data_IF_717295455635
#
_entry.id   IF_717295455635
#
_cell.length_a   1.000
_cell.length_b   1.000
_cell.length_c   1.000
_cell.angle_alpha   90.00
_cell.angle_beta   90.00
_cell.angle_gamma   90.00
#
_symmetry.space_group_name_H-M   'P 1'
#
loop_
_entity.id
_entity.type
_entity.pdbx_description
1 polymer ?
2 polymer ?
3 polymer ?
#
# COMPACT_ATOMS: atom_id res chain seq x y z
CA UNK A 1 37.83 -16.30 -23.52
CA UNK A 2 35.97 -14.54 -20.71
CA UNK A 3 38.57 -16.36 -18.77
CA UNK A 4 36.75 -17.09 -15.48
CA UNK A 5 34.98 -15.78 -12.51
CA UNK A 6 32.14 -17.38 -14.55
CA UNK A 7 31.25 -19.60 -11.64
CA UNK A 8 30.13 -22.74 -13.44
CA UNK A 9 32.64 -23.75 -16.07
CA UNK A 10 32.81 -27.37 -17.19
CA UNK A 11 35.22 -29.23 -19.45
CA UNK A 12 33.60 -31.89 -21.60
CA UNK A 13 36.68 -32.56 -23.66
CA UNK A 14 36.99 -34.55 -26.85
CA UNK A 15 35.20 -35.68 -29.97
CA UNK A 16 32.75 -37.97 -28.12
CA UNK A 17 31.16 -39.38 -31.24
CA UNK A 18 33.14 -37.44 -33.88
CA UNK A 19 33.37 -33.83 -32.66
CA UNK A 20 30.01 -34.25 -30.93
CA UNK A 21 30.24 -32.77 -27.45
CA UNK A 22 27.30 -33.43 -25.16
CA UNK A 23 27.11 -30.57 -22.65
CA UNK A 24 24.04 -30.01 -20.51
CA UNK A 25 24.57 -26.39 -19.57
CA UNK A 26 23.41 -24.18 -16.73
CA UNK A 27 22.17 -21.30 -18.87
CA UNK A 28 24.54 -18.56 -17.78
CA UNK A 29 28.08 -19.85 -17.61
CA UNK A 30 31.03 -20.91 -19.70
CA UNK A 31 30.80 -24.42 -21.00
CA UNK A 32 34.42 -24.73 -22.02
CA UNK A 33 34.81 -27.54 -24.53
CA UNK A 34 37.97 -29.08 -25.91
CA UNK A 35 37.76 -31.03 -29.14
CA UNK A 36 40.22 -32.82 -31.38
CA UNK A 37 42.42 -29.96 -32.59
CA UNK A 38 40.35 -26.79 -33.02
CA UNK A 39 40.36 -23.74 -30.73
CA UNK A 40 38.78 -24.54 -27.40
CA UNK A 41 35.38 -22.95 -27.04
CA UNK A 42 33.55 -21.19 -24.21
CA UNK A 43 29.87 -22.11 -24.47
CA UNK A 44 27.79 -19.46 -22.73
CA UNK A 45 24.00 -19.71 -22.78
CA UNK A 46 22.83 -16.11 -22.57
CA UNK A 47 19.31 -14.99 -21.65
CA UNK A 48 16.59 -17.35 -22.83
CA UNK A 49 13.77 -15.12 -23.98
CA UNK A 50 10.18 -16.28 -23.71
CA UNK A 51 7.62 -14.37 -25.75
CA UNK A 52 3.83 -14.04 -26.01
CA UNK A 53 3.20 -14.63 -22.33
CA UNK A 54 -0.45 -15.39 -21.69
CA UNK A 55 -1.80 -14.29 -18.31
CA UNK A 56 -4.16 -16.62 -16.52
CA UNK A 57 -6.03 -15.76 -13.35
CA UNK A 58 -4.87 -12.43 -11.96
CA UNK A 59 -3.75 -11.13 -8.62
CA UNK A 60 -4.93 -7.95 -7.00
CA UNK A 61 -2.93 -7.84 -3.79
CA UNK A 62 -5.39 -5.37 -2.28
CA UNK A 63 -9.16 -5.18 -2.60
CA UNK A 64 -11.44 -2.19 -2.25
CA UNK A 65 -15.19 -1.79 -1.79
CA UNK A 66 -17.38 1.31 -1.98
CA UNK A 67 -20.98 2.55 -1.74
CA UNK A 68 -21.83 0.51 1.35
CA UNK A 69 -25.59 0.18 1.81
CA UNK A 70 -27.06 -1.55 4.86
CA UNK A 71 -30.74 -1.55 5.77
CA UNK A 72 -32.75 -4.27 7.44
CA UNK A 73 -36.10 -5.76 6.57
CA UNK A 74 -37.87 -8.35 8.73
CA UNK A 75 -37.11 -11.65 10.49
CA UNK A 76 -37.38 -15.25 9.35
CA UNK A 77 -40.13 -14.66 6.79
CA UNK A 78 -38.54 -15.92 3.61
CA UNK A 79 -35.12 -14.26 3.77
CA UNK A 80 -34.60 -10.53 4.33
CA UNK A 81 -32.88 -8.57 1.59
CA UNK A 82 -32.02 -5.14 0.17
CA UNK A 83 -32.38 -4.03 -3.46
CA UNK A 84 -28.70 -3.05 -3.46
CA UNK A 85 -27.90 -6.73 -2.89
CA UNK A 86 -28.22 -8.43 -6.29
CA UNK A 87 -25.27 -6.37 -7.58
CA UNK A 88 -22.04 -8.38 -7.78
CA UNK A 89 -19.90 -5.25 -7.54
CA UNK A 90 -21.80 -4.68 -4.29
CA UNK A 91 -20.59 -7.20 -1.72
CA UNK A 92 -23.77 -8.59 -0.23
CA UNK A 93 -25.06 -10.98 2.42
CA UNK A 94 -28.14 -12.55 4.04
CA UNK A 95 -27.76 -12.65 7.84
CA UNK A 96 -30.70 -12.45 10.23
CA UNK A 97 -29.71 -11.78 13.85
CA UNK A 98 -31.65 -9.17 15.87
CA UNK A 99 -34.56 -6.84 15.19
CA UNK A 100 -35.74 -5.50 18.54
CA UNK A 101 -37.88 -2.84 20.17
CA UNK A 102 -35.56 0.23 19.75
CA UNK A 103 -34.08 0.71 16.20
CA UNK A 104 -37.23 0.80 13.95
CA UNK A 105 -37.45 -2.82 12.80
CA UNK A 106 -40.22 -5.34 13.32
CA UNK A 107 -41.16 -8.77 14.70
CA UNK A 108 -39.16 -11.27 16.82
CA UNK A 109 -37.55 -14.64 16.06
CA UNK A 110 -34.57 -13.42 14.41
CA UNK A 111 -32.92 -10.67 12.47
CA UNK A 112 -32.77 -8.88 9.23
CA UNK A 113 -29.55 -7.56 7.78
CA UNK A 114 -28.33 -7.00 4.22
CA UNK A 115 -25.28 -4.92 3.26
CA UNK A 116 -24.04 -3.88 -0.18
CA UNK A 117 -20.61 -2.40 -1.01
CA UNK A 118 -19.24 -2.07 -4.55
CA UNK A 119 -15.89 -3.86 -4.76
CA UNK A 120 -13.54 -1.85 -6.97
CA UNK A 121 -9.80 -2.50 -7.22
CA UNK A 122 -7.07 -3.21 -9.66
CA UNK A 123 -3.99 -4.15 -7.67
CA UNK A 124 -3.65 -6.69 -10.36
CA UNK A 125 -0.21 -8.20 -10.90
CA UNK A 126 -1.80 -11.30 -12.55
CA UNK A 127 0.26 -14.04 -14.14
CA UNK A 128 1.62 -14.93 -17.54
CA UNK A 129 2.38 -18.33 -18.99
CA UNK A 130 5.18 -19.33 -21.33
CA UNK A 131 4.58 -21.47 -24.37
CA UNK A 132 7.06 -24.32 -24.35
CA UNK A 133 8.61 -22.63 -27.35
CA UNK A 134 9.19 -18.91 -27.33
CA UNK A 135 12.25 -19.12 -25.32
CA UNK A 136 15.21 -17.80 -27.28
CA UNK A 137 18.23 -19.64 -25.90
CA UNK A 138 21.23 -17.50 -26.75
CA UNK A 139 24.40 -19.55 -26.48
CA UNK A 140 27.64 -17.57 -26.78
CA UNK A 141 30.52 -19.79 -27.82
CA UNK A 142 33.95 -18.20 -28.11
CA UNK A 143 37.47 -19.51 -28.50
CA UNK A 144 40.14 -18.74 -26.06
CA UNK A 145 42.88 -18.53 -28.72
CA UNK A 146 44.30 -15.47 -26.96
CA UNK A 147 43.66 -12.40 -29.10
CA UNK A 148 41.98 -9.36 -27.46
CA UNK A 149 38.80 -10.91 -26.06
CA UNK A 150 40.57 -12.05 -22.89
CA UNK A 151 38.44 -11.75 -19.72
CA UNK A 152 34.77 -10.89 -19.26
CA UNK A 153 33.88 -9.58 -22.72
CA UNK A 154 30.37 -10.28 -23.99
CA UNK A 155 30.53 -7.76 -26.86
CA UNK A 156 33.75 -9.38 -28.12
CA UNK A 157 33.04 -12.98 -29.01
CA UNK A 158 30.67 -15.16 -31.00
CA UNK A 159 27.01 -15.61 -30.15
CA UNK A 160 24.76 -18.50 -31.16
CA UNK A 161 21.07 -18.28 -30.31
CA UNK A 162 18.64 -21.19 -30.33
CA UNK A 163 15.00 -21.61 -29.38
CA UNK A 164 12.89 -24.75 -28.81
CA UNK A 165 11.30 -23.34 -31.96
CA UNK A 166 14.62 -24.36 -33.57
CA UNK A 167 17.37 -26.98 -33.38
CA UNK A 168 19.95 -26.27 -36.08
CA UNK A 169 22.82 -24.13 -34.88
CA UNK A 170 26.25 -23.03 -36.08
CA UNK A 171 29.13 -21.19 -34.45
CA UNK A 172 31.29 -19.89 -37.28
CA UNK A 173 34.54 -18.50 -36.09
CA UNK A 174 37.20 -16.36 -37.82
CA UNK A 175 40.13 -18.52 -38.91
CA UNK A 176 38.63 -21.13 -36.58
CA UNK A 177 35.50 -22.43 -38.24
CA UNK A 178 31.90 -23.59 -38.19
CA UNK A 179 30.44 -25.21 -35.06
CA UNK A 180 27.03 -26.77 -34.54
CA UNK A 181 25.91 -26.43 -30.93
CA UNK A 182 22.84 -28.65 -30.87
CA UNK A 183 20.80 -27.39 -27.97
CA UNK A 184 17.65 -28.91 -26.54
CA UNK A 185 15.43 -26.43 -24.86
CA UNK A 186 12.85 -29.18 -24.66
CA UNK A 187 14.45 -31.39 -22.07
CA UNK A 188 15.18 -27.84 -20.92
CA UNK A 189 13.32 -25.95 -18.20
CA UNK A 190 10.04 -27.41 -19.56
CA UNK A 191 7.71 -24.48 -20.20
CA UNK A 192 3.93 -24.35 -20.57
CA UNK A 193 4.53 -25.95 -17.20
CA UNK A 194 5.68 -22.47 -16.21
CA UNK A 195 3.26 -19.66 -15.51
CA UNK A 196 5.38 -16.54 -15.37
CA UNK A 197 3.71 -14.20 -12.93
CA UNK A 198 5.05 -10.73 -12.25
CA UNK A 199 4.13 -9.19 -8.95
CA UNK A 200 6.06 -6.00 -9.41
CA UNK A 201 8.86 -5.11 -11.83
CA UNK A 202 10.11 -8.69 -11.88
CA UNK A 203 8.82 -12.12 -12.72
CA UNK A 204 8.25 -15.29 -10.77
CA UNK A 205 8.53 -18.23 -13.10
CA UNK A 206 6.08 -20.56 -11.44
CA UNK A 207 5.54 -24.20 -12.05
CA UNK A 208 2.31 -23.75 -13.99
CA UNK A 209 0.47 -25.33 -11.10
CA UNK A 210 1.88 -22.85 -8.65
CA UNK A 211 0.55 -19.52 -9.90
CA UNK A 212 -2.59 -21.37 -10.91
CA UNK A 213 -2.29 -22.39 -7.22
CA UNK A 214 -1.58 -19.26 -5.26
CA UNK A 215 -4.03 -16.83 -3.49
CA UNK A 216 -5.45 -13.34 -4.22
CA UNK A 217 -8.65 -12.37 -6.02
CA UNK A 218 -8.38 -12.88 -9.75
CA UNK A 219 -10.00 -12.12 -12.97
CA UNK A 220 -9.02 -14.27 -15.90
CA UNK A 221 -6.29 -11.77 -16.74
CA UNK A 222 -8.73 -10.22 -19.22
CA UNK A 223 -9.82 -7.79 -16.50
CA UNK A 224 -10.03 -4.35 -18.17
CA UNK A 225 -11.92 -3.24 -15.05
CA UNK A 226 -13.65 -6.47 -14.10
CA UNK A 227 -13.93 -5.85 -10.51
CA UNK A 228 -16.60 -8.39 -10.28
CA UNK A 229 -13.39 -10.18 -9.35
CA UNK A 230 -13.41 -13.87 -8.90
CA UNK A 231 -12.93 -13.85 -5.19
CA UNK A 232 -12.68 -10.20 -4.19
CA UNK A 233 -12.93 -11.92 -0.85
CA UNK A 234 -9.34 -13.09 -0.41
CA UNK A 235 -9.14 -9.45 0.70
CA UNK A 236 -11.09 -6.71 2.50
CA UNK A 237 -11.98 -8.89 5.52
CA UNK A 238 -15.61 -7.83 6.17
CA UNK A 239 -16.35 -7.41 9.89
CA UNK A 240 -18.91 -5.83 12.27
CA UNK A 241 -19.04 -4.90 15.95
CA UNK A 242 -21.57 -6.89 18.01
CA UNK A 243 -25.01 -7.32 16.45
CA UNK A 244 -25.65 -3.77 15.24
CA UNK A 245 -24.32 -1.33 12.65
CA UNK A 246 -23.02 -3.67 9.98
CA UNK A 247 -19.73 -2.58 8.40
CA UNK A 248 -17.26 -3.70 5.70
CA UNK A 249 -13.62 -2.74 4.97
CA UNK A 250 -11.20 -2.52 2.03
CA UNK A 251 -8.08 -3.99 3.74
CA UNK A 252 -4.67 -3.55 2.19
CA UNK A 253 -2.08 -5.26 0.06
CA UNK A 254 -1.24 -8.92 0.35
CA UNK A 255 1.97 -7.98 -1.47
CA UNK A 256 4.15 -9.33 1.31
CA UNK A 257 1.64 -12.12 1.91
CA UNK A 258 1.57 -12.77 -1.81
CA UNK A 259 5.37 -12.62 -1.72
CA UNK A 260 5.24 -14.76 1.41
CA UNK A 261 3.62 -17.22 -0.96
CA UNK A 262 5.23 -15.82 -4.12
CA UNK A 263 8.57 -17.10 -2.90
CA UNK A 264 6.92 -20.32 -4.08
CA UNK A 265 8.04 -19.50 -7.61
CA UNK A 266 11.50 -18.77 -8.95
CA UNK A 267 12.16 -15.16 -9.80
CA UNK A 268 12.93 -14.64 -13.45
CA UNK A 269 12.64 -11.78 -15.93
CA UNK A 270 9.33 -10.65 -17.39
CA UNK A 271 10.30 -6.99 -17.18
CA UNK A 272 13.91 -7.99 -17.91
CA UNK A 273 12.90 -8.34 -21.55
CA UNK A 274 10.39 -11.20 -21.09
CA UNK A 275 13.53 -13.34 -21.13
CA UNK A 276 13.10 -16.14 -18.63
CA UNK A 277 16.61 -17.16 -17.63
CA UNK A 278 17.96 -20.47 -16.32
CA UNK A 279 17.45 -22.00 -19.72
CA UNK A 280 18.38 -25.61 -19.18
CA UNK A 281 19.13 -26.34 -22.81
CA UNK A 282 21.33 -29.43 -22.94
CA UNK A 283 23.80 -28.61 -25.69
CA UNK A 284 24.96 -31.31 -28.07
CA UNK A 285 28.06 -29.75 -29.62
CA UNK A 286 29.18 -30.27 -33.21
CA UNK A 287 32.74 -29.15 -33.95
CA UNK A 288 33.10 -29.96 -37.65
CA UNK A 289 35.47 -27.47 -39.28
CA UNK A 290 37.27 -25.51 -36.60
CA UNK A 291 40.76 -24.50 -37.73
CA UNK A 292 43.71 -24.19 -35.36
CA UNK A 293 44.41 -20.52 -36.13
CA UNK A 294 48.04 -20.59 -37.21
CA UNK A 295 48.09 -23.77 -39.27
CA UNK A 296 50.43 -24.00 -42.27
CA UNK A 297 52.44 -21.61 -40.11
CA UNK A 298 55.47 -23.00 -38.38
CA UNK A 299 55.39 -20.85 -35.27
CA UNK A 300 56.19 -17.32 -34.24
CA UNK A 301 59.44 -17.27 -32.33
CA UNK A 302 59.98 -13.88 -30.72
CA UNK A 303 59.67 -11.89 -27.51
CA UNK A 304 57.29 -13.35 -24.91
CA UNK A 305 56.47 -11.62 -21.62
CA UNK A 306 53.52 -11.85 -19.24
CA UNK A 307 50.75 -9.38 -20.09
CA UNK A 308 48.79 -10.86 -17.14
CA UNK A 309 49.73 -13.17 -14.30
CA UNK A 310 49.88 -16.91 -13.61
CA UNK A 311 46.72 -18.12 -11.90
CA UNK A 312 44.04 -20.76 -11.78
CA UNK A 313 40.38 -21.19 -11.18
CA UNK A 314 39.59 -24.86 -11.66
CA UNK A 315 42.92 -26.52 -12.36
CA UNK A 316 45.59 -24.20 -13.67
CA UNK A 317 43.23 -22.33 -15.96
CA UNK A 318 45.98 -19.67 -16.07
CA UNK A 319 45.40 -17.22 -18.86
CA UNK A 320 49.02 -16.40 -19.66
CA UNK A 321 49.00 -13.31 -21.80
CA UNK A 322 52.12 -13.14 -23.95
CA UNK A 323 53.22 -9.94 -25.62
CA UNK A 324 54.22 -10.80 -29.13
CA UNK A 325 56.45 -8.72 -31.32
CA UNK A 326 58.69 -9.56 -34.23
CA UNK A 327 56.62 -11.92 -36.35
CA UNK A 328 53.48 -10.56 -37.96
CA UNK A 329 50.61 -12.42 -39.68
CA UNK A 330 48.82 -15.21 -37.84
CA UNK A 331 51.68 -17.34 -36.60
CA UNK A 332 51.22 -19.79 -33.79
CA UNK A 333 52.54 -18.52 -30.51
CA UNK A 334 54.80 -21.40 -29.46
CA UNK A 335 53.77 -22.79 -26.14
CA UNK A 336 54.37 -25.28 -23.35
CA UNK A 337 53.90 -25.58 -19.59
CA UNK A 338 56.71 -27.40 -17.85
CA UNK A 339 57.07 -29.05 -14.46
CA UNK A 340 59.69 -27.79 -12.02
CA UNK A 341 62.47 -26.02 -13.98
CA UNK A 342 62.56 -29.04 -16.29
CA UNK A 343 60.21 -29.95 -19.11
CA UNK A 344 57.41 -32.30 -18.20
CA UNK A 345 54.20 -30.85 -19.52
CA UNK A 346 51.11 -31.75 -17.63
CA UNK A 347 50.29 -28.24 -18.76
CA UNK A 348 47.33 -28.59 -21.10
CA UNK A 349 46.84 -25.93 -23.73
CA UNK A 350 43.20 -24.83 -23.79
CA UNK A 351 44.11 -21.88 -25.96
CA UNK A 352 44.30 -24.83 -28.40
CA UNK A 353 47.60 -23.46 -29.74
CA UNK A 354 48.14 -19.80 -29.17
CA UNK A 355 48.72 -17.38 -32.04
CA UNK A 356 49.30 -13.75 -32.80
CA UNK A 357 48.24 -11.82 -35.85
CA UNK A 358 48.47 -8.19 -34.76
CA UNK A 359 51.31 -8.87 -32.28
CA UNK A 360 49.15 -6.20 -30.66
CA UNK A 361 47.15 -9.18 -29.45
CA UNK A 362 48.48 -9.74 -25.92
CA UNK A 363 46.93 -13.21 -26.41
CA UNK A 364 46.23 -14.63 -22.99
CA UNK A 365 47.22 -18.26 -23.42
CA UNK A 366 45.04 -20.71 -21.55
CA UNK A 367 47.18 -23.48 -20.05
CA UNK A 368 46.62 -26.19 -17.44
CA UNK A 369 50.01 -26.54 -15.73
CA UNK A 370 51.32 -29.63 -14.00
CA UNK A 371 49.47 -29.75 -10.74
CA UNK A 372 52.57 -29.36 -8.60
CA UNK A 373 55.18 -26.75 -9.22
CA UNK A 374 55.49 -25.88 -12.86
CA UNK A 375 56.95 -23.53 -15.44
CA UNK A 376 54.88 -22.11 -18.27
CA UNK A 377 57.31 -21.89 -21.19
CA UNK A 378 55.90 -20.22 -24.24
CA UNK A 379 58.23 -22.09 -26.52
CA UNK A 380 60.15 -19.43 -28.43
CA UNK A 381 63.75 -19.86 -29.49
CA UNK A 382 64.96 -18.31 -26.25
CA UNK A 383 61.97 -19.68 -24.29
CA UNK A 384 62.02 -16.16 -22.89
CA UNK A 385 58.98 -16.78 -20.70
CA UNK A 386 59.54 -19.38 -17.96
CA UNK A 387 57.60 -18.81 -14.72
CA UNK A 388 57.53 -21.04 -11.65
CA UNK A 389 53.86 -21.61 -11.04
CA UNK A 390 54.12 -23.42 -7.72
CA UNK A 391 50.65 -24.62 -8.93
CA UNK A 392 49.97 -26.99 -6.06
CA UNK A 393 46.88 -27.75 -8.09
CA UNK A 394 46.72 -31.54 -7.64
CA UNK B 1 -38.66 3.74 25.86
CA UNK B 2 -36.59 3.43 22.68
CA UNK B 3 -39.41 1.46 21.11
CA UNK B 4 -38.76 -0.64 17.87
CA UNK B 5 -35.55 -2.41 16.79
CA UNK B 6 -32.92 -2.70 19.57
CA UNK B 7 -32.17 -6.24 18.55
CA UNK B 8 -31.38 -7.82 21.90
CA UNK B 9 -34.02 -6.96 24.46
CA UNK B 10 -34.54 -9.23 27.44
CA UNK B 11 -37.16 -9.29 30.18
CA UNK B 12 -35.83 -10.29 33.58
CA UNK B 13 -39.00 -9.44 35.44
CA UNK B 14 -39.56 -9.19 39.16
CA UNK B 15 -37.93 -8.40 42.47
CA UNK B 16 -35.66 -11.49 42.45
CA UNK B 17 -34.27 -10.92 45.92
CA UNK B 18 -36.12 -7.69 46.81
CA UNK B 19 -36.01 -5.45 43.71
CA UNK B 20 -32.66 -7.01 42.79
CA UNK B 21 -32.68 -7.82 39.09
CA UNK B 22 -29.76 -9.87 37.80
CA UNK B 23 -29.27 -9.01 34.13
CA UNK B 24 -26.12 -9.99 32.27
CA UNK B 25 -26.30 -7.57 29.38
CA UNK B 26 -24.88 -7.49 25.88
CA UNK B 27 -23.43 -3.99 26.05
CA UNK B 28 -25.52 -2.25 23.41
CA UNK B 29 -29.16 -3.18 23.78
CA UNK B 30 -32.23 -2.64 25.88
CA UNK B 31 -32.35 -4.75 28.98
CA UNK B 32 -36.00 -4.19 29.73
CA UNK B 33 -36.70 -4.98 33.37
CA UNK B 34 -40.01 -5.23 35.16
CA UNK B 35 -40.04 -4.95 38.93
CA UNK B 36 -42.70 -4.96 41.62
CA UNK B 37 -44.66 -1.79 40.80
CA UNK B 38 -42.32 0.91 39.46
CA UNK B 39 -42.01 2.05 35.84
CA UNK B 40 -40.44 -0.63 33.70
CA UNK B 41 -36.90 0.23 32.72
CA UNK B 42 -34.86 -0.09 29.54
CA UNK B 43 -31.29 -0.91 30.53
CA UNK B 44 -28.93 0.09 27.73
CA UNK B 45 -25.19 -0.31 28.17
CA UNK B 46 -23.69 2.42 26.01
CA UNK B 47 -20.07 2.57 24.86
CA UNK B 48 -17.60 1.17 27.37
CA UNK B 49 -14.61 3.47 27.22
CA UNK B 50 -11.14 2.16 27.91
CA UNK B 51 -8.46 4.73 28.65
CA UNK B 52 -4.66 4.91 28.93
CA UNK B 53 -4.01 2.26 26.33
CA UNK B 54 -0.43 1.04 26.49
CA UNK B 55 1.08 -0.11 23.20
CA UNK B 56 3.25 -3.19 23.25
CA UNK B 57 5.27 -4.44 20.31
CA UNK B 58 4.44 -2.48 17.18
CA UNK B 59 3.51 -3.29 13.62
CA UNK B 60 5.00 -1.73 10.55
CA UNK B 61 3.09 -3.38 7.74
CA UNK B 62 5.79 -2.40 5.26
CA UNK B 63 9.56 -2.29 5.67
CA UNK B 64 12.11 -0.21 3.82
CA UNK B 65 15.89 -0.39 3.48
CA UNK B 66 18.35 2.10 1.99
CA UNK B 67 22.04 2.74 1.33
CA UNK B 68 22.77 -0.76 0.05
CA UNK B 69 26.50 -1.53 0.13
CA UNK B 70 27.87 -4.79 -1.25
CA UNK B 71 31.55 -5.54 -1.74
CA UNK B 72 33.33 -8.85 -1.39
CA UNK B 73 36.52 -9.77 0.41
CA UNK B 74 38.09 -13.23 0.27
CA UNK B 75 37.07 -16.89 0.69
CA UNK B 76 36.99 -19.16 3.71
CA UNK B 77 39.73 -17.37 5.65
CA UNK B 78 37.97 -16.45 8.85
CA UNK B 79 34.72 -14.98 7.52
CA UNK B 80 34.55 -12.24 4.88
CA UNK B 81 32.96 -8.95 5.86
CA UNK B 82 32.38 -5.29 4.99
CA UNK B 83 32.77 -2.30 7.31
CA UNK B 84 29.19 -1.28 6.50
CA UNK B 85 28.08 -4.55 8.10
CA UNK B 86 28.17 -3.97 11.87
CA UNK B 87 25.39 -1.37 11.53
CA UNK B 88 21.98 -2.68 12.62
CA UNK B 89 20.14 -0.15 10.48
CA UNK B 90 22.15 -1.69 7.63
CA UNK B 91 20.77 -5.16 6.91
CA UNK B 92 23.85 -7.34 6.72
CA UNK B 93 24.97 -10.90 6.04
CA UNK B 94 27.92 -13.31 5.83
CA UNK B 95 27.62 -15.58 2.78
CA UNK B 96 30.61 -16.98 0.92
CA UNK B 97 29.76 -18.48 -2.48
CA UNK B 98 31.97 -17.66 -5.50
CA UNK B 99 35.06 -15.55 -6.08
CA UNK B 100 36.43 -16.48 -9.50
CA UNK B 101 38.83 -15.40 -12.22
CA UNK B 102 36.80 -12.52 -13.81
CA UNK B 103 36.00 -10.14 -10.88
CA UNK B 104 39.38 -9.29 -9.38
CA UNK B 105 38.25 -11.08 -6.26
CA UNK B 106 40.80 -13.60 -5.03
CA UNK B 107 41.45 -17.24 -4.12
CA UNK B 108 39.27 -20.38 -4.54
CA UNK B 109 37.35 -22.57 -2.08
CA UNK B 110 34.47 -20.44 -1.65
CA UNK B 111 33.03 -16.98 -1.78
CA UNK B 112 32.98 -13.63 -0.19
CA UNK B 113 29.85 -11.52 0.01
CA UNK B 114 28.62 -8.93 2.50
CA UNK B 115 25.76 -6.49 1.88
CA UNK B 116 24.54 -3.57 3.99
CA UNK B 117 21.25 -1.67 3.57
CA UNK B 118 19.84 0.74 6.16
CA UNK B 119 16.34 -0.39 7.13
CA UNK B 120 14.13 2.67 7.61
CA UNK B 121 10.35 2.52 7.93
CA UNK B 122 7.51 3.53 10.13
CA UNK B 123 4.40 1.80 8.85
CA UNK B 124 3.77 1.32 12.48
CA UNK B 125 0.20 0.62 13.55
CA UNK B 126 1.47 -1.03 16.79
CA UNK B 127 -0.86 -2.21 19.52
CA UNK B 128 -2.36 -0.86 22.71
CA UNK B 129 -3.46 -2.74 25.80
CA UNK B 130 -6.38 -2.01 28.09
CA UNK B 131 -6.04 -2.02 31.84
CA UNK B 132 -8.77 -4.19 33.29
CA UNK B 133 -10.22 -0.98 34.65
CA UNK B 134 -10.46 2.05 32.45
CA UNK B 135 -13.48 0.91 30.72
CA UNK B 136 -16.35 3.31 31.35
CA UNK B 137 -19.50 1.20 31.08
CA UNK B 138 -22.31 3.62 30.32
CA UNK B 139 -25.65 1.99 31.07
CA UNK B 140 -28.70 3.97 29.94
CA UNK B 141 -31.79 2.95 31.88
CA UNK B 142 -35.07 4.62 30.95
CA UNK B 143 -38.70 4.01 31.79
CA UNK B 144 -41.24 3.38 29.17
CA UNK B 145 -44.00 5.26 31.02
CA UNK B 146 -45.10 6.81 27.73
CA UNK B 147 -44.23 10.51 27.74
CA UNK B 148 -42.25 11.92 24.77
CA UNK B 149 -39.19 9.65 24.74
CA UNK B 150 -41.00 6.99 22.70
CA UNK B 151 -38.78 5.26 20.09
CA UNK B 152 -35.05 5.47 19.48
CA UNK B 153 -34.11 8.48 21.60
CA UNK B 154 -30.70 8.44 23.28
CA UNK B 155 -30.69 12.16 24.15
CA UNK B 156 -34.07 11.77 25.88
CA UNK B 157 -33.71 9.33 28.74
CA UNK B 158 -31.59 8.57 31.78
CA UNK B 159 -27.96 7.49 31.60
CA UNK B 160 -26.01 5.58 34.25
CA UNK B 161 -22.29 5.04 33.69
CA UNK B 162 -20.14 2.53 35.55
CA UNK B 163 -16.54 1.42 35.27
CA UNK B 164 -14.71 -1.59 36.77
CA UNK B 165 -13.06 1.28 38.62
CA UNK B 166 -16.49 1.59 40.29
CA UNK B 167 -19.47 -0.46 41.46
CA UNK B 168 -22.02 1.84 43.07
CA UNK B 169 -24.67 3.05 40.65
CA UNK B 170 -28.01 4.86 40.76
CA UNK B 171 -30.67 5.58 38.17
CA UNK B 172 -32.76 8.42 39.58
CA UNK B 173 -35.85 9.05 37.58
CA UNK B 174 -38.34 11.96 37.57
CA UNK B 175 -41.47 11.02 39.51
CA UNK B 176 -40.16 7.46 39.21
CA UNK B 177 -37.21 7.17 41.53
CA UNK B 178 -33.72 5.98 42.41
CA UNK B 179 -32.35 2.75 40.90
CA UNK B 180 -29.09 0.98 41.61
CA UNK B 181 -27.86 -0.91 38.56
CA UNK B 182 -25.01 -2.94 40.00
CA UNK B 183 -22.80 -3.73 37.06
CA UNK B 184 -19.78 -5.99 36.98
CA UNK B 185 -17.30 -5.09 34.34
CA UNK B 186 -14.99 -7.61 35.95
CA UNK B 187 -16.73 -10.80 35.01
CA UNK B 188 -17.11 -8.54 31.97
CA UNK B 189 -15.03 -8.70 28.80
CA UNK B 190 -11.93 -9.30 30.97
CA UNK B 191 -9.35 -6.70 29.96
CA UNK B 192 -5.58 -6.61 30.45
CA UNK B 193 -6.26 -9.82 28.59
CA UNK B 194 -7.06 -7.50 25.70
CA UNK B 195 -4.39 -5.78 23.67
CA UNK B 196 -6.21 -3.20 21.61
CA UNK B 197 -4.28 -2.82 18.39
CA UNK B 198 -5.29 -0.32 15.74
CA UNK B 199 -4.17 -1.04 12.23
CA UNK B 200 -5.81 1.94 10.64
CA UNK B 201 -8.57 4.24 11.89
CA UNK B 202 -10.13 1.44 13.92
CA UNK B 203 -9.18 -0.94 16.67
CA UNK B 204 -8.86 -4.68 16.95
CA UNK B 205 -9.45 -5.69 20.52
CA UNK B 206 -7.19 -8.70 20.69
CA UNK B 207 -6.99 -11.34 23.32
CA UNK B 208 -3.78 -10.04 24.87
CA UNK B 209 -2.03 -13.12 23.55
CA UNK B 210 -3.15 -12.44 20.02
CA UNK B 211 -1.56 -9.09 19.21
CA UNK B 212 1.38 -10.20 21.32
CA UNK B 213 1.06 -13.15 18.89
CA UNK B 214 0.68 -11.71 15.44
CA UNK B 215 3.38 -10.92 12.77
CA UNK B 216 5.09 -7.75 11.44
CA UNK B 217 8.33 -6.11 12.57
CA UNK B 218 7.94 -4.34 15.88
CA UNK B 219 9.55 -1.95 18.18
CA UNK B 220 8.32 -1.94 21.73
CA UNK B 221 5.81 0.74 20.78
CA UNK B 222 8.33 3.30 22.08
CA UNK B 223 9.70 3.62 18.54
CA UNK B 224 10.18 7.37 17.93
CA UNK B 225 12.22 6.34 14.88
CA UNK B 226 13.67 3.06 16.08
CA UNK B 227 14.09 1.46 12.83
CA UNK B 228 16.52 -0.90 14.29
CA UNK B 229 13.18 -2.69 14.35
CA UNK B 230 12.87 -5.95 16.11
CA UNK B 231 12.47 -8.07 13.05
CA UNK B 232 12.57 -5.67 10.11
CA UNK B 233 12.73 -9.02 8.40
CA UNK B 234 9.07 -10.00 8.47
CA UNK B 235 9.22 -7.68 5.45
CA UNK B 236 11.45 -6.62 2.54
CA UNK B 237 12.20 -10.20 1.40
CA UNK B 238 15.92 -9.94 0.52
CA UNK B 239 16.77 -11.81 -2.70
CA UNK B 240 19.51 -12.06 -5.38
CA UNK B 241 19.80 -13.46 -8.90
CA UNK B 242 22.18 -16.43 -9.25
CA UNK B 243 25.54 -16.09 -7.50
CA UNK B 244 26.48 -12.54 -8.52
CA UNK B 245 25.31 -8.97 -7.91
CA UNK B 246 23.75 -9.23 -4.47
CA UNK B 247 20.54 -7.24 -4.05
CA UNK B 248 17.92 -6.42 -1.37
CA UNK B 249 14.37 -4.99 -1.59
CA UNK B 250 11.93 -2.95 0.51
CA UNK B 251 8.72 -4.95 -0.25
CA UNK B 252 5.34 -3.48 0.53
CA UNK B 253 2.56 -3.47 3.06
CA UNK B 254 1.39 -6.56 4.88
CA UNK B 255 -1.75 -4.54 5.59
CA UNK B 256 -3.99 -7.11 3.96
CA UNK B 257 -1.73 -9.88 5.26
CA UNK B 258 -1.80 -8.24 8.66
CA UNK B 259 -5.57 -7.94 8.24
CA UNK B 260 -5.56 -11.51 6.94
CA UNK B 261 -4.22 -12.23 10.40
CA UNK B 262 -5.76 -9.15 12.05
CA UNK B 263 -9.18 -10.70 11.56
CA UNK B 264 -7.85 -12.73 14.50
CA UNK B 265 -8.96 -9.94 16.82
CA UNK B 266 -12.37 -8.36 17.25
CA UNK B 267 -12.73 -4.89 15.81
CA UNK B 268 -13.52 -2.30 18.43
CA UNK B 269 -13.02 1.44 18.81
CA UNK B 270 -9.65 3.00 19.59
CA UNK B 271 -10.28 5.92 17.23
CA UNK B 272 -13.98 5.74 18.16
CA UNK B 273 -13.08 7.51 21.39
CA UNK B 274 -10.83 4.77 22.84
CA UNK B 275 -14.15 3.25 23.89
CA UNK B 276 -13.92 -0.50 23.50
CA UNK B 277 -17.49 -1.70 23.03
CA UNK B 278 -19.11 -5.06 23.78
CA UNK B 279 -18.82 -4.36 27.47
CA UNK B 280 -20.05 -7.54 29.04
CA UNK B 281 -20.94 -5.98 32.37
CA UNK B 282 -23.41 -8.28 34.10
CA UNK B 283 -25.86 -5.86 35.70
CA UNK B 284 -27.30 -6.60 39.11
CA UNK B 285 -30.28 -4.24 39.26
CA UNK B 286 -31.52 -2.51 42.40
CA UNK B 287 -34.97 -0.95 42.11
CA UNK B 288 -35.48 0.57 45.57
CA UNK B 289 -37.65 3.68 45.29
CA UNK B 290 -39.21 3.83 41.85
CA UNK B 291 -42.62 5.52 41.94
CA UNK B 292 -45.48 4.58 39.63
CA UNK B 293 -45.85 8.04 38.10
CA UNK B 294 -49.50 8.84 38.76
CA UNK B 295 -49.88 7.46 42.27
CA UNK B 296 -52.30 9.17 44.68
CA UNK B 297 -54.03 9.98 41.40
CA UNK B 298 -57.14 8.03 40.59
CA UNK B 299 -56.80 7.96 36.82
CA UNK B 300 -57.25 10.28 33.90
CA UNK B 301 -60.45 9.40 32.08
CA UNK B 302 -60.65 11.27 28.78
CA UNK B 303 -60.09 10.99 25.04
CA UNK B 304 -57.81 8.15 23.93
CA UNK B 305 -56.76 7.59 20.32
CA UNK B 306 -53.79 5.84 18.71
CA UNK B 307 -50.83 8.16 18.18
CA UNK B 308 -48.96 5.13 16.76
CA UNK B 309 -50.03 1.67 15.72
CA UNK B 310 -50.52 -1.76 17.30
CA UNK B 311 -47.45 -3.94 16.84
CA UNK B 312 -45.02 -6.32 18.44
CA UNK B 313 -41.39 -7.24 18.45
CA UNK B 314 -40.95 -9.99 21.02
CA UNK B 315 -44.43 -10.72 22.32
CA UNK B 316 -46.91 -7.91 21.86
CA UNK B 317 -44.43 -5.21 22.81
CA UNK B 318 -46.93 -2.82 21.17
CA UNK B 319 -46.19 0.76 22.06
CA UNK B 320 -49.74 2.11 22.00
CA UNK B 321 -49.48 5.86 21.96
CA UNK B 322 -52.62 7.44 23.39
CA UNK B 323 -53.45 11.08 22.83
CA UNK B 324 -54.60 12.48 26.11
CA UNK B 325 -56.67 15.58 26.54
CA UNK B 326 -59.04 16.73 29.24
CA UNK B 327 -57.24 15.91 32.47
CA UNK B 328 -54.02 17.75 33.21
CA UNK B 329 -51.37 17.07 35.88
CA UNK B 330 -49.80 13.62 36.12
CA UNK B 331 -52.82 11.35 36.14
CA UNK B 332 -52.53 7.70 35.30
CA UNK B 333 -53.66 6.91 31.80
CA UNK B 334 -56.15 4.10 32.45
CA UNK B 335 -55.18 0.98 30.62
CA UNK B 336 -55.95 -2.62 29.75
CA UNK B 337 -55.42 -5.08 26.89
CA UNK B 338 -58.35 -7.39 26.34
CA UNK B 339 -58.79 -10.68 24.50
CA UNK B 340 -61.24 -10.91 21.61
CA UNK B 341 -63.88 -8.16 22.00
CA UNK B 342 -64.29 -9.27 25.61
CA UNK B 343 -62.09 -8.51 28.59
CA UNK B 344 -59.51 -11.12 29.41
CA UNK B 345 -56.20 -9.38 29.86
CA UNK B 346 -53.16 -11.40 29.05
CA UNK B 347 -52.06 -7.94 28.01
CA UNK B 348 -49.19 -7.05 30.32
CA UNK B 349 -48.51 -3.39 30.96
CA UNK B 350 -44.79 -2.70 30.63
CA UNK B 351 -45.47 1.01 30.62
CA UNK B 352 -45.98 0.06 34.30
CA UNK B 353 -49.17 2.15 34.37
CA UNK B 354 -49.36 4.82 31.75
CA UNK B 355 -49.78 8.49 32.66
CA UNK B 356 -50.05 11.91 31.14
CA UNK B 357 -48.88 15.18 32.58
CA UNK B 358 -48.75 17.51 29.58
CA UNK B 359 -51.59 15.69 27.76
CA UNK B 360 -49.17 16.79 25.06
CA UNK B 361 -47.41 13.54 25.93
CA UNK B 362 -48.72 11.12 23.29
CA UNK B 363 -47.51 8.49 25.79
CA UNK B 364 -46.87 5.31 23.88
CA UNK B 365 -48.19 2.68 26.25
CA UNK B 366 -46.20 -0.54 26.30
CA UNK B 367 -48.56 -3.52 26.52
CA UNK B 368 -48.19 -7.27 26.01
CA UNK B 369 -51.56 -8.34 24.58
CA UNK B 370 -53.11 -11.77 24.87
CA UNK B 371 -51.21 -13.88 22.41
CA UNK B 372 -54.22 -14.62 20.23
CA UNK B 373 -56.60 -11.97 19.05
CA UNK B 374 -56.90 -9.13 21.48
CA UNK B 375 -58.19 -5.64 22.13
CA UNK B 376 -56.07 -2.97 23.75
CA UNK B 377 -58.52 -0.95 25.83
CA UNK B 378 -57.03 2.09 27.45
CA UNK B 379 -59.57 2.05 30.23
CA UNK B 380 -61.27 5.44 30.10
CA UNK B 381 -64.92 5.93 30.97
CA UNK B 382 -65.92 5.38 27.35
CA UNK B 383 -63.02 2.94 26.76
CA UNK B 384 -62.72 4.99 23.59
CA UNK B 385 -59.71 3.02 22.37
CA UNK B 386 -60.45 -0.64 21.60
CA UNK B 387 -58.40 -2.18 18.78
CA UNK B 388 -58.47 -5.78 17.56
CA UNK B 389 -54.85 -6.83 17.65
CA UNK B 390 -55.20 -10.21 15.98
CA UNK B 391 -51.89 -10.69 17.90
CA UNK B 392 -51.36 -14.33 16.97
CA UNK B 393 -48.40 -13.96 19.28
CA UNK B 394 -48.57 -17.30 21.12
CA UNK C 1 36.42 3.50 -31.07
CA UNK C 2 34.25 5.95 -29.17
CA UNK C 3 33.39 9.65 -28.93
CA UNK C 4 31.41 11.80 -26.64
CA UNK C 5 30.02 15.06 -28.00
CA UNK C 6 29.21 17.41 -25.16
CA UNK C 7 27.86 20.86 -25.81
CA UNK C 8 29.96 23.64 -24.33
CA UNK C 9 28.65 26.38 -22.09
CA UNK C 10 28.25 30.06 -21.99
CA UNK C 11 28.10 32.95 -19.59
CA UNK C 12 25.83 31.82 -16.75
CA UNK C 13 24.61 33.27 -13.49
CA UNK C 14 25.74 32.20 -10.01
CA UNK C 15 22.92 29.71 -9.58
CA UNK C 16 21.44 29.78 -13.07
CA UNK C 17 21.78 26.15 -14.07
CA UNK C 18 22.57 24.62 -17.45
CA UNK C 19 21.90 21.19 -18.88
CA UNK C 20 25.07 20.40 -20.80
CA UNK C 21 24.28 18.07 -23.66
CA UNK C 22 26.75 15.26 -24.20
CA UNK C 23 25.26 13.43 -27.14
CA UNK C 24 27.57 10.58 -28.01
CA UNK C 25 27.40 8.09 -30.82
CA UNK C 26 30.58 7.25 -32.65
CA UNK C 27 29.80 3.72 -31.60
CA UNK C 28 27.13 1.48 -30.15
CA UNK C 29 24.71 3.55 -28.07
CA UNK C 30 24.45 0.68 -25.58
CA UNK C 31 28.16 1.26 -24.98
CA UNK C 32 26.75 4.12 -22.93
CA UNK C 33 26.22 4.66 -19.43
CA UNK C 34 27.52 7.77 -21.14
CA UNK C 35 29.44 9.39 -18.30
CA UNK C 36 30.47 12.84 -17.06
CA UNK C 37 33.32 14.70 -15.44
CA UNK C 38 33.65 18.36 -14.66
CA UNK C 39 37.42 18.71 -14.78
CA UNK C 40 39.87 21.54 -14.58
CA UNK C 41 42.25 20.27 -17.29
CA UNK C 42 45.53 18.78 -16.14
CA UNK C 43 43.92 18.17 -12.75
CA UNK C 44 41.91 15.36 -11.29
CA UNK C 45 38.75 14.57 -13.10
CA UNK C 46 36.15 15.60 -10.59
CA UNK C 47 33.96 12.56 -10.84
CA UNK C 48 30.36 13.08 -11.49
CA UNK C 49 30.05 10.32 -14.07
CA UNK C 50 27.06 8.21 -14.77
CA UNK C 51 25.84 4.86 -15.87
CA UNK C 52 23.66 2.34 -17.64
CA UNK C 53 21.98 1.02 -20.54
CA UNK C 54 18.89 0.28 -22.53
CA UNK C 55 17.69 0.46 -18.93
CA UNK C 56 19.50 3.78 -18.96
CA UNK C 57 20.22 4.99 -15.46
CA UNK C 58 21.91 8.18 -14.49
CA UNK C 59 24.30 7.63 -11.61
CA UNK C 60 25.17 10.99 -10.13
CA UNK C 61 28.18 11.71 -8.00
CA UNK C 62 26.51 11.54 -4.61
CA UNK C 63 27.47 15.20 -4.36
CA UNK C 64 25.71 15.93 -7.65
CA UNK C 65 23.10 13.26 -6.87
CA UNK C 66 20.61 15.79 -5.59
CA UNK C 67 22.09 18.88 -7.23
CA UNK C 68 22.71 17.65 -10.79
CA UNK C 69 19.97 16.15 -12.90
CA UNK C 70 20.87 14.27 -16.06
CA UNK C 71 18.45 13.51 -18.83
CA UNK C 72 19.64 11.07 -21.45
CA UNK C 73 17.85 11.03 -24.77
CA UNK C 74 18.34 7.63 -26.34
CA UNK C 75 18.88 9.45 -29.66
CA UNK C 76 22.62 10.14 -29.45
CA UNK C 77 22.73 8.49 -25.98
CA UNK C 78 22.89 12.10 -25.01
CA UNK C 79 24.27 12.51 -21.52
CA UNK C 80 22.53 15.79 -20.73
CA UNK C 81 23.97 17.08 -17.50
CA UNK C 82 21.97 19.74 -15.73
CA UNK C 83 24.05 21.08 -12.87
CA UNK C 84 21.48 22.91 -10.81
CA UNK C 85 22.56 26.33 -9.55
CA UNK C 86 25.67 26.80 -11.67
CA UNK C 87 28.49 29.18 -10.96
CA UNK C 88 31.96 29.87 -12.30
CA UNK C 89 33.49 26.98 -10.37
CA UNK C 90 30.55 24.57 -10.71
CA UNK C 91 31.77 23.69 -14.19
CA UNK C 92 35.41 23.06 -14.97
CA UNK C 93 35.55 21.79 -18.55
CA UNK C 94 32.88 19.07 -18.35
CA UNK C 95 34.06 15.71 -19.70
CA UNK C 96 31.45 13.05 -20.40
CA UNK C 97 33.18 9.66 -20.66
CA UNK C 98 32.12 6.33 -22.04
CA UNK C 99 32.08 3.69 -19.40
CA UNK C 100 30.67 0.81 -21.41
CA UNK C 101 27.80 -0.67 -19.49
CA UNK C 102 27.02 -4.33 -19.26
CA UNK C 103 24.63 -4.51 -22.19
CA UNK C 104 21.90 -6.33 -20.28
CA UNK C 105 21.02 -3.14 -18.40
CA UNK C 106 22.71 -3.90 -15.09
CA UNK C 107 25.91 -2.04 -14.27
CA UNK C 108 27.80 -3.15 -11.16
CA UNK C 109 31.32 -4.44 -11.69
CA UNK C 110 33.20 -1.92 -13.82
CA UNK C 111 34.98 -2.36 -17.13
CA UNK C 112 38.70 -2.97 -17.50
CA UNK C 113 39.21 0.52 -18.71
CA UNK C 114 36.38 2.45 -17.18
CA UNK C 115 36.27 5.22 -19.74
CA UNK C 116 37.60 4.70 -23.20
CA UNK C 117 36.64 8.08 -24.60
CA UNK C 118 35.22 11.34 -23.45
CA UNK C 119 33.32 14.45 -24.40
CA UNK C 120 34.78 17.48 -26.09
CA UNK C 121 34.64 19.61 -22.92
CA UNK C 122 32.10 22.00 -21.46
CA UNK C 123 32.90 25.08 -19.39
CA UNK C 124 30.30 27.25 -17.68
CA UNK C 125 31.56 30.81 -17.33
CA UNK C 126 29.74 32.93 -14.75
CA UNK C 127 30.13 36.70 -14.57
CA UNK D 1 38.35 5.80 -4.16
CA UNK D 2 40.49 8.91 -4.59
CA UNK D 3 43.17 8.13 -7.11
CA UNK D 4 46.15 10.39 -6.38
CA UNK D 5 47.97 11.89 -9.35
CA UNK D 6 50.70 14.52 -9.71
CA UNK D 7 48.92 17.46 -11.30
CA UNK D 8 51.83 17.88 -13.71
CA UNK D 9 55.00 16.03 -14.63
CA UNK D 10 58.08 17.82 -15.89
CA UNK D 11 59.83 15.67 -18.45
CA UNK D 12 62.08 16.55 -21.12
CA UNK D 13 61.24 16.58 -24.82
CA UNK D 14 61.37 13.14 -26.38
CA UNK D 15 61.75 11.09 -23.20
CA UNK D 16 59.53 8.93 -21.01
CA UNK D 17 57.56 10.12 -18.00
CA UNK D 18 55.54 8.22 -15.40
CA UNK D 19 52.22 9.42 -14.00
CA UNK D 20 50.65 7.48 -11.14
CA UNK D 21 47.32 7.59 -9.29
CA UNK D 22 47.30 6.28 -5.73
CA UNK D 23 43.81 4.91 -5.11
CA UNK D 24 42.11 2.94 -2.34
CA UNK D 25 40.64 -0.51 -1.81
CA UNK D 26 37.35 0.62 -3.32
CA UNK D 27 38.70 1.93 -6.62
CA UNK D 28 42.03 0.11 -6.83
CA UNK D 29 41.41 -2.81 -4.48
CA UNK D 30 37.77 -3.53 -5.23
CA UNK D 31 38.48 -4.40 -8.87
CA UNK D 32 41.36 -5.02 -11.27
CA UNK D 33 40.56 -2.14 -13.55
CA UNK D 34 41.70 1.45 -14.21
CA UNK D 35 41.22 3.94 -17.05
CA UNK D 36 43.92 6.60 -17.55
CA UNK D 37 43.49 9.47 -20.00
CA UNK D 38 45.92 11.80 -21.66
CA UNK D 39 43.80 14.55 -23.10
CA UNK D 40 45.69 17.47 -24.48
CA UNK D 41 44.87 20.66 -22.56
CA UNK D 42 41.11 21.20 -22.54
CA UNK D 43 40.49 18.19 -24.79
CA UNK D 44 38.19 15.24 -24.20
CA UNK D 45 40.07 12.76 -22.02
CA UNK D 46 41.30 10.08 -24.39
CA UNK D 47 42.10 6.73 -22.91
CA UNK D 48 45.82 6.13 -22.66
CA UNK D 49 45.32 3.28 -20.21
CA UNK D 50 42.54 0.82 -21.16
CA UNK D 51 42.75 -1.32 -18.03
CA UNK D 52 46.24 -0.57 -16.74
CA UNK D 53 48.85 -2.16 -19.04
CA UNK D 54 46.28 -3.22 -21.65
CA UNK D 55 45.71 -0.45 -24.19
CA UNK D 56 42.87 0.73 -26.46
CA UNK D 57 42.64 2.17 -29.90
CA UNK D 58 43.42 5.25 -27.75
CA UNK D 59 47.05 4.44 -27.03
CA UNK D 60 50.29 5.33 -28.55
CA UNK D 61 51.74 2.17 -27.18
CA UNK D 62 53.78 3.83 -24.41
CA UNK D 63 50.94 4.89 -22.09
CA UNK D 64 51.74 2.23 -19.50
CA UNK D 65 49.30 1.21 -16.79
CA UNK D 66 49.62 -0.10 -13.24
CA UNK D 67 47.56 -1.13 -10.26
CA UNK D 68 49.73 -1.65 -7.17
CA UNK D 69 48.57 -1.83 -3.57
CA UNK D 70 46.09 1.00 -3.73
CA UNK D 71 47.38 2.96 -6.75
CA UNK D 72 47.11 3.38 -10.54
CA UNK D 73 49.66 4.63 -13.09
CA UNK D 74 50.02 5.85 -16.67
CA UNK D 75 53.61 6.03 -17.83
CA UNK D 76 53.83 8.39 -20.78
CA UNK D 77 56.96 7.28 -22.59
CA UNK D 78 58.48 8.53 -25.78
CA UNK D 79 57.48 12.14 -25.28
CA UNK D 80 56.60 14.02 -28.42
CA UNK D 81 59.40 16.58 -27.83
CA UNK D 82 56.47 18.40 -26.45
CA UNK D 83 54.10 16.40 -24.33
CA UNK D 84 52.10 18.53 -22.02
CA UNK D 85 48.73 16.84 -21.90
CA UNK D 86 46.45 16.18 -19.02
CA UNK D 87 47.30 12.59 -17.99
CA UNK D 88 44.14 11.34 -16.28
CA UNK D 89 43.49 8.11 -14.40
CA UNK D 90 40.03 6.84 -13.51
CA UNK D 91 39.24 4.08 -11.04
CA UNK D 92 35.88 2.56 -10.14
CA UNK D 93 35.19 2.41 -6.43
CA UNK D 94 33.65 -0.61 -4.76
CA UNK D 95 30.41 1.36 -4.30
CA UNK D 96 29.91 1.98 -8.04
CA UNK D 97 31.48 5.44 -8.14
CA UNK D 98 34.49 6.20 -10.29
CA UNK D 99 37.37 8.26 -8.96
CA UNK D 100 40.28 9.88 -10.74
CA UNK D 101 43.67 11.16 -9.76
CA UNK D 102 44.88 14.72 -9.69
CA UNK D 103 45.42 14.69 -13.43
CA UNK D 104 48.72 15.38 -15.09
CA UNK D 105 49.64 17.93 -17.70
CA UNK D 106 53.29 17.43 -18.53
CA UNK D 107 55.88 20.19 -18.87
CA UNK D 108 58.70 19.82 -21.42
CA UNK D 109 60.18 23.32 -20.93
CA UNK E 1 -35.40 21.65 24.06
CA UNK E 2 -32.98 22.48 21.27
CA UNK E 3 -31.62 25.38 19.22
CA UNK E 4 -29.44 25.78 16.24
CA UNK E 5 -27.58 29.05 15.81
CA UNK E 6 -26.55 29.50 12.20
CA UNK E 7 -24.72 32.58 11.06
CA UNK E 8 -26.47 34.46 8.28
CA UNK E 9 -24.86 35.47 5.03
CA UNK E 10 -24.47 38.77 3.18
CA UNK E 11 -23.50 39.70 -0.45
CA UNK E 12 -21.50 37.00 -2.22
CA UNK E 13 -20.19 36.41 -5.71
CA UNK E 14 -21.57 33.87 -8.20
CA UNK E 15 -19.12 31.16 -7.18
CA UNK E 16 -17.54 32.80 -4.16
CA UNK E 17 -18.34 30.27 -1.46
CA UNK E 18 -19.23 30.80 2.19
CA UNK E 19 -18.99 28.54 5.20
CA UNK E 20 -22.18 29.26 7.12
CA UNK E 21 -21.62 28.63 10.79
CA UNK E 22 -24.43 26.86 12.58
CA UNK E 23 -23.11 26.60 16.11
CA UNK E 24 -25.76 24.93 18.20
CA UNK E 25 -25.84 24.23 21.90
CA UNK E 26 -29.06 24.86 23.76
CA UNK E 27 -28.80 21.23 24.69
CA UNK E 28 -26.50 18.23 24.70
CA UNK E 29 -24.31 18.81 21.67
CA UNK E 30 -20.78 17.47 21.14
CA UNK E 31 -21.71 17.24 17.54
CA UNK E 32 -25.16 15.69 17.72
CA UNK E 33 -25.50 15.34 13.90
CA UNK E 34 -26.31 19.03 13.73
CA UNK E 35 -28.08 19.22 10.38
CA UNK E 36 -28.67 21.64 7.51
CA UNK E 37 -31.28 22.78 5.05
CA UNK E 38 -31.13 25.53 2.50
CA UNK E 39 -34.82 26.39 2.26
CA UNK E 40 -36.87 29.02 0.55
CA UNK E 41 -39.31 29.64 3.42
CA UNK E 42 -42.80 28.23 3.05
CA UNK E 43 -41.39 25.76 0.52
CA UNK E 44 -39.83 22.36 0.78
CA UNK E 45 -36.75 22.20 2.88
CA UNK E 46 -34.11 21.44 0.31
CA UNK E 47 -32.35 18.70 2.17
CA UNK E 48 -28.70 18.99 2.61
CA UNK E 49 -28.69 17.93 6.25
CA UNK E 50 -25.91 16.41 8.26
CA UNK E 51 -25.21 13.64 10.76
CA UNK E 52 -22.63 13.44 13.47
CA UNK E 53 -21.76 12.25 16.90
CA UNK E 54 -18.74 12.23 19.12
CA UNK E 55 -17.64 10.39 15.99
CA UNK E 56 -18.98 13.46 14.24
CA UNK E 57 -19.64 12.80 10.59
CA UNK E 58 -20.90 15.24 8.05
CA UNK E 59 -23.44 13.61 5.76
CA UNK E 60 -23.88 15.83 2.73
CA UNK E 61 -26.83 15.76 0.41
CA UNK E 62 -25.31 13.66 -2.35
CA UNK E 63 -25.77 16.77 -4.47
CA UNK E 64 -23.82 18.83 -1.94
CA UNK E 65 -21.63 15.82 -1.13
CA UNK E 66 -18.86 16.99 -3.42
CA UNK E 67 -19.85 20.65 -3.64
CA UNK E 68 -20.53 21.50 0.01
CA UNK E 69 -17.94 20.94 2.71
CA UNK E 70 -19.00 21.07 6.35
CA UNK E 71 -16.62 21.52 9.22
CA UNK E 72 -18.04 20.94 12.66
CA UNK E 73 -16.18 22.37 15.61
CA UNK E 74 -17.08 20.35 18.67
CA UNK E 75 -17.26 23.66 20.57
CA UNK E 76 -20.88 24.63 19.88
CA UNK E 77 -21.32 21.48 17.74
CA UNK E 78 -21.02 24.07 15.06
CA UNK E 79 -22.43 22.82 11.79
CA UNK E 80 -20.29 24.97 9.51
CA UNK E 81 -21.64 24.61 6.02
CA UNK E 82 -19.35 25.70 3.23
CA UNK E 83 -21.32 25.66 0.00
CA UNK E 84 -18.59 25.82 -2.60
CA UNK E 85 -19.23 28.22 -5.46
CA UNK E 86 -22.17 30.12 -4.02
CA UNK E 87 -24.67 32.16 -5.97
CA UNK E 88 -27.97 33.89 -5.31
CA UNK E 89 -29.94 30.64 -5.57
CA UNK E 90 -27.34 28.38 -3.92
CA UNK E 91 -28.57 29.57 -0.53
CA UNK E 92 -32.23 29.92 0.30
CA UNK E 93 -32.43 30.68 4.02
CA UNK E 94 -30.17 27.92 5.35
CA UNK E 95 -31.74 25.91 8.17
CA UNK E 96 -29.50 23.66 10.24
CA UNK E 97 -31.67 21.14 12.11
CA UNK E 98 -31.03 18.88 15.04
CA UNK E 99 -31.44 15.28 14.13
CA UNK E 100 -30.37 13.67 17.38
CA UNK E 101 -27.79 11.05 16.61
CA UNK E 102 -27.52 7.72 18.31
CA UNK E 103 -25.09 8.74 21.02
CA UNK E 104 -22.76 5.78 20.34
CA UNK E 105 -21.45 7.50 17.22
CA UNK E 106 -23.32 5.38 14.69
CA UNK E 107 -26.27 6.98 12.90
CA UNK E 108 -28.38 4.69 10.71
CA UNK E 109 -32.03 4.34 11.67
CA UNK E 110 -33.48 7.82 12.14
CA UNK E 111 -35.20 9.37 15.13
CA UNK E 112 -38.96 9.54 15.59
CA UNK E 113 -38.95 13.18 14.84
CA UNK E 114 -35.94 13.66 12.66
CA UNK E 115 -35.37 17.31 13.45
CA UNK E 116 -36.64 18.81 16.63
CA UNK E 117 -35.19 22.27 16.15
CA UNK E 118 -33.37 24.26 13.57
CA UNK E 119 -31.05 27.14 12.88
CA UNK E 120 -32.02 30.77 12.73
CA UNK E 121 -31.70 30.94 8.93
CA UNK E 122 -28.89 31.89 6.56
CA UNK E 123 -29.33 33.55 3.18
CA UNK E 124 -26.52 34.18 0.71
CA UNK E 125 -27.29 37.19 -1.46
CA UNK E 126 -25.28 37.44 -4.67
CA UNK E 127 -25.15 40.60 -6.77
CA UNK F 1 -38.34 10.32 -0.74
CA UNK F 2 -39.87 13.56 -2.00
CA UNK F 3 -42.63 14.53 0.36
CA UNK F 4 -45.14 16.64 -1.58
CA UNK F 5 -46.63 19.65 0.17
CA UNK F 6 -48.83 22.54 -0.97
CA UNK F 7 -46.52 25.55 -0.80
CA UNK F 8 -49.29 27.53 0.89
CA UNK F 9 -52.74 26.91 2.29
CA UNK F 10 -55.42 29.56 2.31
CA UNK F 11 -57.52 29.21 5.43
CA UNK F 12 -59.56 31.61 7.17
CA UNK F 13 -58.70 33.26 10.48
CA UNK F 14 -59.46 31.05 13.46
CA UNK F 15 -60.24 27.83 11.59
CA UNK F 16 -58.47 24.55 10.86
CA UNK F 17 -56.33 23.83 7.82
CA UNK F 18 -54.72 20.61 6.58
CA UNK F 19 -51.24 20.43 5.07
CA UNK F 20 -50.07 17.13 3.59
CA UNK F 21 -46.79 15.79 2.19
CA UNK F 22 -47.04 12.97 -0.33
CA UNK F 23 -43.87 10.90 0.05
CA UNK F 24 -42.58 7.61 -1.32
CA UNK F 25 -41.79 4.12 -0.05
CA UNK F 26 -38.33 5.27 1.03
CA UNK F 27 -39.39 8.20 3.21
CA UNK F 28 -43.00 7.28 3.96
CA UNK F 29 -42.96 3.54 3.31
CA UNK F 30 -39.50 2.67 4.62
CA UNK F 31 -40.34 3.76 8.16
CA UNK F 32 -43.27 4.85 10.33
CA UNK F 33 -41.94 8.29 11.05
CA UNK F 34 -42.38 11.89 9.86
CA UNK F 35 -41.43 15.31 11.22
CA UNK F 36 -43.58 18.30 10.20
CA UNK F 37 -42.61 21.87 11.05
CA UNK F 38 -44.56 25.08 11.21
CA UNK F 39 -41.95 27.79 11.37
CA UNK F 40 -43.26 31.28 11.05
CA UNK F 41 -41.87 32.99 7.94
CA UNK F 42 -38.08 32.81 7.99
CA UNK F 43 -37.99 31.15 11.40
CA UNK F 44 -36.31 27.98 12.48
CA UNK F 45 -38.63 25.10 11.57
CA UNK F 46 -40.32 24.12 14.80
CA UNK F 47 -41.74 20.65 15.00
CA UNK F 48 -45.51 20.63 14.76
CA UNK F 49 -45.57 16.93 13.98
CA UNK F 50 -43.28 14.78 16.19
CA UNK F 51 -43.91 11.49 14.43
CA UNK F 52 -47.20 12.11 12.65
CA UNK F 53 -50.05 12.25 15.20
CA UNK F 54 -47.70 12.15 18.20
CA UNK F 55 -46.62 15.66 19.19
CA UNK F 56 -43.59 17.29 20.88
CA UNK F 57 -43.08 20.12 23.24
CA UNK F 58 -43.29 21.90 19.84
CA UNK F 59 -47.00 21.42 20.32
CA UNK F 60 -50.01 23.49 19.94
CA UNK F 61 -52.03 20.36 20.10
CA UNK F 62 -53.75 20.81 16.72
CA UNK F 63 -50.77 20.15 14.41
CA UNK F 64 -52.07 16.76 13.31
CA UNK F 65 -49.88 14.18 11.61
CA UNK F 66 -50.46 11.41 9.07
CA UNK F 67 -48.64 8.76 7.10
CA UNK F 68 -50.89 7.21 4.44
CA UNK F 69 -49.81 5.15 1.46
CA UNK F 70 -46.84 7.25 0.48
CA UNK F 71 -47.73 10.59 2.12
CA UNK F 72 -47.36 12.71 5.28
CA UNK F 73 -49.62 15.43 6.72
CA UNK F 74 -49.72 18.25 9.27
CA UNK F 75 -53.21 19.55 9.91
CA UNK F 76 -52.97 23.03 11.38
CA UNK F 77 -56.24 23.45 13.23
CA UNK F 78 -57.48 26.30 15.32
CA UNK F 79 -55.83 29.02 13.27
CA UNK F 80 -54.60 31.98 15.24
CA UNK F 81 -56.87 34.38 13.29
CA UNK F 82 -53.67 34.81 11.46
CA UNK F 83 -51.73 31.68 10.73
CA UNK F 84 -49.38 32.09 7.87
CA UNK F 85 -46.38 30.01 8.84
CA UNK F 86 -44.28 27.70 6.79
CA UNK F 87 -45.79 24.24 7.50
CA UNK F 88 -42.93 21.82 6.85
CA UNK F 89 -42.90 18.03 6.76
CA UNK F 90 -39.74 15.94 6.86
CA UNK F 91 -39.49 12.25 6.04
CA UNK F 92 -36.48 9.95 6.23
CA UNK F 93 -35.86 7.94 3.11
CA UNK F 94 -34.91 4.28 3.18
CA UNK F 95 -31.37 5.22 2.12
CA UNK F 96 -30.75 7.45 5.16
CA UNK F 97 -31.63 10.75 3.49
CA UNK F 98 -34.44 12.93 4.79
CA UNK F 99 -36.89 14.55 2.41
CA UNK F 100 -39.44 17.29 2.98
CA UNK F 101 -42.54 18.49 1.23
CA UNK F 102 -43.07 21.73 -0.60
CA UNK F 103 -43.58 23.58 2.67
CA UNK F 104 -46.69 25.51 3.53
CA UNK F 105 -47.10 29.11 4.55
CA UNK F 106 -50.77 29.69 5.22
CA UNK F 107 -52.80 32.66 4.01
CA UNK F 108 -55.63 34.02 6.18
CA UNK F 109 -56.57 36.91 3.87
#
# INVERSE_FOLDING_TARGET
MRCVGVGNRDFVEGLSGATWVDVVLEHGGCVTTMAKNKPTLDIELQKTEATQLATLRKLCIEGKITNITTDSRCPTQGEAILPEEQDQNYVCKHTYVDRGWGNGCGLFGKGSLVTCAKFQCLESIEGKVVQHENLKYTVIITVHTGDQHQVGNETQGVTAEITPQASTVEAILPEYGTLGLECSPRTGLDFNEMILLTMKNKAWMVHRQWFFDLPLPWTSGATTETPTWNRKELLVTFKNAHAKKQEVVVLGSQEGAMHTALTGATEIQNSGGTSIFAGHLKCRLKMDKLELKGMSYAMCLNTFVLKKEVSETQHGTILIKVEYKGEDAPCKIPFSTEDGQGKAHNGRLITANPVVTKKEEPVNIEAEPPFGESNIVIGIGDKALKINWYKKGS
MRCVGVGNRDFVEGLSGATWVDVVLEHGGCVTTMAKNKPTLDIELQKTEATQLATLRKLCIEGKITNITTDSRCPTQGEAILPEEQDQNYVCKHTYVDRGWGNGCGLFGKGSLVTCAKFQCLESIEGKVVQHENLKYTVIITVHTGDQHQVGNETQGVTAEITPQASTVEAILPEYGTLGLECSPRTGLDFNEMILLTMKNKAWMVHRQWFFDLPLPWTSGATTETPTWNRKELLVTFKNAHAKKQEVVVLGSQEGAMHTALTGATEIQNSGGTSIFAGHLKCRLKMDKLELKGMSYAMCLNTFVLKKEVSETQHGTILIKVEYKGEDAPCKIPFSTEDGQGKAHNGRLITANPVVTKKEEPVNIEAEPPFGESNIVIGIGDKALKINWYKKGS
EVQLVESGAEVKKPGASVKVSCKASGYTFTSYAMHWVRQAPGQRLEWMGWINAGNGNTKYSQKFQDRVTITRDTSASTAYMELSSLRSEDTAIYYCARDKVDDYGDYWFPTLWYFDYWGQGTLVTVS
SALTQPASVSGSPGQSITISCTGTSSDVGGFNYVSWFQQHPGKAPKLMLYDVTSRPSGVSSRFSGSKSGNTASLTISGLQAEDEADYYCSSHTSRGTWVFGGGTKLTVL
EVQLVESGAEVKKPGASVKVSCKASGYTFTSYAMHWVRQAPGQRLEWMGWINAGNGNTKYSQKFQDRVTITRDTSASTAYMELSSLRSEDTAIYYCARDKVDDYGDYWFPTLWYFDYWGQGTLVTVS
SALTQPASVSGSPGQSITISCTGTSSDVGGFNYVSWFQQHPGKAPKLMLYDVTSRPSGVSSRFSGSKSGNTASLTISGLQAEDEADYYCSSHTSRGTWVFGGGTKLTVL
#
